data_IF_849222489057
#
_entry.id   IF_849222489057
#
_cell.length_a   1.000
_cell.length_b   1.000
_cell.length_c   1.000
_cell.angle_alpha   90.00
_cell.angle_beta   90.00
_cell.angle_gamma   90.00
#
_symmetry.space_group_name_H-M   'P 1'
#
loop_
_entity.id
_entity.type
_entity.pdbx_description
1 polymer ?
#
# COMPACT_ATOMS: atom_id res chain seq x y z
N UNK A 1 17.80 -6.48 -2.91
CA UNK A 1 16.75 -6.74 -2.42
C UNK A 1 15.50 -6.33 -3.35
N UNK A 2 14.60 -7.27 -3.84
CA UNK A 2 13.80 -7.28 -5.31
C UNK A 2 12.41 -7.23 -4.75
N UNK A 3 11.66 -5.86 -4.57
CA UNK A 3 10.64 -5.96 -3.76
C UNK A 3 9.38 -6.01 -4.95
N UNK A 4 8.24 -6.74 -4.92
CA UNK A 4 7.18 -6.81 -5.27
C UNK A 4 5.81 -5.84 -5.10
N UNK A 5 5.18 -5.44 -5.47
CA UNK A 5 4.25 -4.58 -5.19
C UNK A 5 2.98 -4.84 -6.45
N UNK A 6 2.01 -5.06 -5.90
CA UNK A 6 0.41 -5.27 -6.46
C UNK A 6 0.04 -4.24 -6.40
N UNK A 7 -0.59 -3.14 -7.61
CA UNK A 7 -1.61 -2.31 -7.64
C UNK A 7 -2.96 -2.51 -8.11
N UNK A 8 -3.83 -2.46 -7.47
CA UNK A 8 -5.01 -3.28 -8.21
C UNK A 8 -6.18 -2.40 -8.36
N UNK A 9 -6.68 -1.19 -8.86
CA UNK A 9 -7.90 -0.96 -9.13
C UNK A 9 -9.12 -1.77 -9.63
N UNK A 10 -9.68 -1.99 -8.15
CA UNK A 10 -10.53 -3.30 -7.57
C UNK A 10 -12.23 -2.80 -7.95
N UNK A 11 -12.47 -1.72 -8.64
CA UNK A 11 -13.82 -1.26 -8.80
C UNK A 11 -15.01 -1.94 -7.30
N UNK A 12 -14.11 -1.84 -6.49
CA UNK A 12 -15.66 -2.94 -5.64
C UNK A 12 -15.02 -3.90 -5.23
N UNK A 13 -14.24 -3.63 -3.61
CA UNK A 13 -13.51 -4.75 -3.21
C UNK A 13 -14.90 -5.94 -2.23
N UNK A 14 -15.96 -5.62 -2.17
CA UNK A 14 -17.30 -5.83 -1.61
C UNK A 14 -17.95 -7.13 -2.02
N UNK A 15 -17.33 -7.92 -3.04
CA UNK A 15 -17.62 -8.78 -4.03
C UNK A 15 -16.93 -10.08 -3.37
N UNK A 16 -17.32 -11.11 -3.32
CA UNK A 16 -17.04 -12.29 -2.73
C UNK A 16 -16.06 -12.61 -4.30
N UNK A 17 -15.88 -12.98 -4.84
CA UNK A 17 -15.11 -13.37 -6.25
C UNK A 17 -14.05 -12.55 -6.41
N UNK A 18 -13.97 -11.16 -6.04
CA UNK A 18 -12.71 -9.94 -5.27
C UNK A 18 -11.60 -10.96 -4.54
N UNK A 19 -12.29 -11.79 -3.42
CA UNK A 19 -11.42 -12.36 -2.27
C UNK A 19 -10.73 -13.04 -2.60
N UNK A 20 -11.39 -14.41 -3.78
CA UNK A 20 -10.87 -15.25 -4.23
C UNK A 20 -9.53 -14.70 -5.03
N UNK A 21 -9.58 -13.88 -6.40
CA UNK A 21 -8.82 -13.70 -7.50
C UNK A 21 -7.77 -12.74 -6.61
N UNK A 22 -7.92 -12.13 -5.28
CA UNK A 22 -7.24 -11.52 -4.75
C UNK A 22 -6.28 -12.49 -3.83
N UNK A 23 -6.11 -13.63 -3.28
CA UNK A 23 -5.90 -14.42 -2.56
C UNK A 23 -5.24 -15.42 -3.51
N UNK A 24 -5.76 -15.82 -4.62
CA UNK A 24 -4.80 -16.17 -5.69
C UNK A 24 -3.34 -15.24 -6.09
N UNK A 25 -3.45 -14.07 -6.53
CA UNK A 25 -2.71 -13.35 -6.82
C UNK A 25 -1.38 -13.71 -5.84
N UNK A 26 -1.83 -12.84 -4.02
CA UNK A 26 -1.38 -13.01 -3.19
C UNK A 26 -0.53 -14.49 -3.34
N UNK A 27 -1.09 -15.15 -3.53
CA UNK A 27 -0.19 -16.58 -3.33
C UNK A 27 0.56 -16.90 -5.02
N UNK A 28 0.45 -16.53 -6.17
CA UNK A 28 1.31 -16.71 -7.10
C UNK A 28 2.28 -16.10 -7.27
N UNK A 29 1.99 -14.39 -6.89
CA UNK A 29 3.13 -13.46 -7.00
C UNK A 29 3.85 -13.06 -5.73
N UNK A 30 3.41 -13.48 -4.38
CA UNK A 30 4.01 -13.12 -3.07
C UNK A 30 4.68 -11.52 -2.75
N UNK A 31 3.80 -10.75 -2.87
CA UNK A 31 3.75 -9.23 -3.07
C UNK A 31 4.17 -9.03 -1.42
N UNK A 32 5.35 -8.34 -1.66
CA UNK A 32 5.45 -7.39 -0.61
C UNK A 32 4.66 -6.54 -0.08
N UNK A 33 4.45 -5.32 -0.75
CA UNK A 33 3.44 -4.26 -0.91
C UNK A 33 2.02 -4.62 -1.56
N UNK A 34 0.76 -4.92 -1.12
CA UNK A 34 -0.60 -4.74 -1.76
C UNK A 34 -1.38 -3.42 -1.84
N UNK A 35 -1.80 -2.72 -2.66
CA UNK A 35 -2.05 -1.28 -2.50
C UNK A 35 -3.65 -1.65 -3.59
N UNK A 36 -4.71 -1.83 -3.24
CA UNK A 36 -6.05 -1.75 -3.93
C UNK A 36 -7.00 -0.28 -3.76
N UNK A 37 -6.94 0.27 -5.10
CA UNK A 37 -7.86 1.55 -5.08
C UNK A 37 -9.21 1.02 -5.62
N UNK A 38 -9.99 1.96 -5.30
CA UNK A 38 -11.33 2.26 -5.96
C UNK A 38 -12.04 0.86 -5.39
N UNK A 39 -11.90 0.62 -3.73
CA UNK A 39 -12.84 -0.46 -3.04
C UNK A 39 -13.93 -0.39 -2.97
N UNK A 40 -14.34 1.38 -2.69
CA UNK A 40 -15.74 0.95 -2.81
C UNK A 40 -15.99 0.53 -1.51
N UNK A 41 -15.41 0.04 -0.57
CA UNK A 41 -16.42 -0.61 1.19
C UNK A 41 -15.42 0.23 1.81
N UNK A 42 -16.27 0.55 2.83
CA UNK A 42 -16.02 1.20 4.71
C UNK A 42 -16.07 0.64 5.67
N UNK A 43 -15.79 1.09 6.28
CA UNK A 43 -16.44 0.49 7.78
C UNK A 43 -16.36 -0.89 8.18
N UNK A 44 -16.75 -1.14 9.41
CA UNK A 44 -17.25 -2.71 9.22
C UNK A 44 -16.39 -3.91 8.59
N UNK A 45 -17.22 -3.48 7.17
CA UNK A 45 -16.92 -4.02 6.11
C UNK A 45 -15.54 -4.38 5.24
N UNK A 46 -15.02 -3.27 5.76
CA UNK A 46 -14.12 -3.05 5.22
C UNK A 46 -12.68 -3.98 5.78
N UNK A 47 -12.58 -3.46 7.19
CA UNK A 47 -11.92 -4.57 8.58
C UNK A 47 -11.80 -6.18 7.97
N UNK A 48 -13.05 -6.69 7.85
CA UNK A 48 -13.93 -7.94 7.65
C UNK A 48 -12.85 -8.00 6.48
N UNK A 49 -12.84 -7.62 5.15
CA UNK A 49 -11.94 -8.18 4.05
C UNK A 49 -10.54 -7.95 4.62
N UNK A 50 -10.25 -7.09 4.94
CA UNK A 50 -8.44 -6.35 5.11
C UNK A 50 -7.92 -7.89 5.83
N UNK A 51 -9.00 -8.28 7.28
CA UNK A 51 -8.41 -9.26 8.29
C UNK A 51 -8.46 -10.47 7.70
N UNK A 52 -9.21 -10.59 6.31
CA UNK A 52 -9.55 -11.93 5.54
C UNK A 52 -8.15 -12.28 4.58
N UNK A 53 -6.98 -10.95 3.82
CA UNK A 53 -6.16 -10.94 3.12
C UNK A 53 -5.03 -11.59 3.89
N UNK A 54 -4.49 -11.25 4.91
CA UNK A 54 -3.50 -11.94 5.90
C UNK A 54 -2.19 -11.54 5.90
N UNK A 55 -2.12 -10.09 5.49
CA UNK A 55 -1.19 -9.07 5.61
C UNK A 55 -0.81 -8.55 6.72
N UNK A 56 0.06 -8.43 7.72
CA UNK A 56 0.18 -8.11 9.28
C UNK A 56 -0.05 -6.55 8.94
N UNK A 57 0.05 -5.44 8.35
CA UNK A 57 0.50 -4.31 8.56
C UNK A 57 -1.11 -4.09 7.30
N UNK A 58 -1.48 -2.55 7.76
CA UNK A 58 -2.57 -2.36 6.67
C UNK A 58 -2.88 -0.71 7.10
N UNK A 59 -3.14 0.57 6.10
CA UNK A 59 -3.48 1.91 6.22
C UNK A 59 -4.95 1.64 5.08
N UNK A 60 -5.90 2.38 5.33
CA UNK A 60 -7.06 2.31 4.71
C UNK A 60 -7.25 4.05 4.77
N UNK A 61 -7.81 4.30 3.62
CA UNK A 61 -8.67 5.38 3.52
C UNK A 61 -10.16 4.87 2.60
N UNK A 62 -10.89 5.43 3.64
CA UNK A 62 -12.59 5.04 3.57
C UNK A 62 -13.26 5.47 2.46
N UNK A 63 -13.45 5.01 1.81
CA UNK A 63 -15.02 5.23 0.67
C UNK A 63 -16.16 6.53 0.92
N UNK A 64 -16.01 6.95 0.01
CA UNK A 64 -17.18 7.75 0.09
C UNK A 64 -18.02 7.64 -0.98
N UNK A 65 -18.95 7.16 -0.39
CA UNK A 65 -20.53 6.52 -1.10
C UNK A 65 -19.98 5.34 -2.00
N UNK A 66 -20.32 5.41 -3.29
CA UNK A 66 -19.61 4.64 -4.07
C UNK A 66 -18.34 4.96 -4.49
N UNK A 67 -17.96 5.77 -4.25
CA UNK A 67 -16.33 6.11 -5.21
C UNK A 67 -14.68 6.45 -4.04
N UNK A 68 -14.59 6.17 -4.56
CA UNK A 68 -12.65 6.06 -3.88
C UNK A 68 -12.68 4.74 -3.29
N UNK A 69 -12.04 4.63 -2.02
CA UNK A 69 -11.37 3.94 -0.83
C UNK A 69 -10.03 3.28 -1.62
N UNK A 70 -9.04 3.81 -0.49
CA UNK A 70 -7.67 2.89 -1.05
C UNK A 70 -7.26 2.34 -0.03
N UNK A 71 -6.89 1.28 -0.03
CA UNK A 71 -6.18 -0.18 0.82
C UNK A 71 -4.75 -0.41 0.42
N UNK A 72 -3.91 0.15 1.68
CA UNK A 72 -2.56 -0.48 1.54
C UNK A 72 -2.34 -1.16 2.55
N UNK A 73 -2.06 -2.68 2.31
CA UNK A 73 -1.45 -3.84 3.25
C UNK A 73 0.24 -3.97 2.56
N UNK A 74 0.81 -4.78 3.76
CA UNK A 74 2.30 -5.01 3.81
C UNK A 74 2.93 -5.84 4.51
N UNK A 75 3.90 -6.88 4.27
CA UNK A 75 4.52 -7.74 4.78
C UNK A 75 5.62 -7.22 5.99
N UNK A 76 6.05 -7.54 6.89
CA UNK A 76 7.03 -7.28 7.61
C UNK A 76 8.18 -7.17 7.33
N UNK A 77 9.02 -8.08 6.26
CA UNK A 77 10.21 -8.08 5.26
C UNK A 77 10.26 -6.77 4.57
N UNK A 78 9.37 -5.77 4.75
CA UNK A 78 9.91 -4.41 4.06
C UNK A 78 10.50 -3.38 5.26
N UNK A 79 10.99 -3.88 5.96
CA UNK A 79 11.91 -3.40 6.87
C UNK A 79 12.69 -2.84 6.19
N UNK A 80 12.85 -1.71 5.25
CA UNK A 80 13.97 -0.75 4.40
C UNK A 80 15.12 -0.38 4.81
N UNK A 81 16.14 -1.29 3.81
CA UNK A 81 17.64 -1.03 4.22
C UNK A 81 17.95 0.20 4.80
N UNK A 82 19.09 0.12 5.90
CA UNK A 82 19.37 1.01 6.75
C UNK A 82 20.31 1.95 6.13
N UNK A 83 20.71 1.96 5.02
CA UNK A 83 22.23 2.71 4.38
C UNK A 83 21.30 3.59 3.57
N UNK A 84 21.53 5.04 3.87
CA UNK A 84 21.49 6.54 3.56
C UNK A 84 21.40 6.17 1.99
N UNK A 85 22.33 5.94 1.06
CA UNK A 85 22.74 6.12 -0.03
C UNK A 85 21.40 5.62 -1.27
N UNK A 86 20.88 4.32 -0.70
CA UNK A 86 19.98 3.61 -1.27
C UNK A 86 18.71 3.92 -1.13
N UNK A 87 18.42 4.65 0.11
CA UNK A 87 17.19 5.39 -0.03
C UNK A 87 17.12 6.51 -1.02
N UNK A 88 18.31 7.54 -0.90
CA UNK A 88 18.42 8.30 -2.23
C UNK A 88 18.18 8.44 -3.46
N UNK A 89 18.88 7.22 -3.60
CA UNK A 89 18.50 6.46 -5.17
C UNK A 89 16.99 6.24 -6.03
N UNK A 90 16.33 5.48 -4.41
CA UNK A 90 15.12 5.19 -4.59
C UNK A 90 13.99 6.76 -4.84
N UNK A 91 14.64 7.35 -4.16
CA UNK A 91 13.58 8.78 -4.12
C UNK A 91 13.78 9.78 -5.37
N UNK A 92 15.22 9.30 -5.78
CA UNK A 92 15.60 10.17 -7.12
C UNK A 92 14.34 9.37 -8.32
N UNK A 93 14.31 7.89 -8.13
CA UNK A 93 13.57 7.42 -9.12
C UNK A 93 12.27 7.12 -9.33
N UNK A 94 11.55 7.50 -7.84
CA UNK A 94 10.10 7.60 -7.37
C UNK A 94 9.97 9.51 -7.97
N UNK A 95 10.92 10.55 -7.83
CA UNK A 95 10.69 11.82 -8.26
C UNK A 95 10.46 12.07 -9.83
N UNK A 96 11.56 11.09 -10.52
CA UNK A 96 11.53 11.21 -11.85
C UNK A 96 10.35 9.95 -12.52
N UNK A 97 9.52 9.10 -11.98
CA UNK A 97 8.26 8.57 -12.10
C UNK A 97 7.19 9.50 -11.96
N UNK A 98 7.44 10.51 -10.98
CA UNK A 98 6.09 11.22 -10.48
C UNK A 98 6.23 12.26 -11.76
N UNK A 99 7.24 13.16 -12.55
CA UNK A 99 7.07 13.81 -13.30
C UNK A 99 5.84 13.51 -14.59
N UNK A 100 5.76 12.18 -14.80
CA UNK A 100 4.87 11.74 -15.93
C UNK A 100 3.63 11.60 -15.76
N UNK A 101 3.15 11.45 -14.64
CA UNK A 101 2.04 11.12 -13.90
C UNK A 101 0.85 12.02 -13.76
N UNK A 102 -0.09 12.17 -14.67
CA UNK A 102 -1.24 13.39 -14.95
C UNK A 102 -2.42 13.03 -14.27
N UNK A 103 -2.11 11.71 -13.57
CA UNK A 103 -3.62 11.44 -12.57
C UNK A 103 -3.15 11.70 -10.98
N UNK A 104 -4.07 11.52 -10.02
CA UNK A 104 -3.79 11.38 -8.82
C UNK A 104 -2.51 10.06 -8.24
N UNK A 105 -1.92 9.78 -7.46
CA UNK A 105 -1.28 8.80 -7.27
C UNK A 105 -0.76 8.94 -5.94
N UNK A 106 -0.48 7.68 -5.23
CA UNK A 106 0.06 7.24 -3.82
C UNK A 106 1.35 6.65 -3.63
N UNK A 107 2.09 7.14 -2.82
CA UNK A 107 3.10 6.24 -2.50
C UNK A 107 2.96 5.57 -1.34
N UNK A 108 3.08 4.27 -0.75
CA UNK A 108 2.92 3.96 0.76
C UNK A 108 3.92 3.08 0.83
N UNK A 109 4.93 3.50 2.11
CA UNK A 109 5.76 2.38 2.61
C UNK A 109 6.70 3.17 4.19
N UNK A 110 6.99 2.43 4.58
CA UNK A 110 8.40 2.70 5.52
C UNK A 110 9.42 3.60 4.77
N UNK A 111 9.18 4.78 4.48
CA UNK A 111 10.09 5.67 3.84
C UNK A 111 11.40 6.28 4.70
N UNK A 112 11.34 5.54 6.31
CA UNK A 112 12.79 6.11 7.20
C UNK A 112 12.57 7.50 7.21
N UNK A 113 11.83 8.27 7.04
CA UNK A 113 12.16 9.77 6.69
C UNK A 113 11.79 10.90 8.12
N UNK A 114 12.14 11.20 8.39
CA UNK A 114 11.95 12.45 9.73
C UNK A 114 11.31 13.53 8.99
N UNK A 115 9.71 13.90 9.04
CA UNK A 115 9.27 14.29 8.32
C UNK A 115 9.89 16.13 8.90
N UNK A 116 9.54 15.79 10.32
CA UNK A 116 10.00 16.89 10.81
C UNK A 116 10.38 16.51 12.65
N UNK A 117 10.97 17.56 12.87
CA UNK A 117 12.17 17.18 13.87
C UNK A 117 11.23 16.77 15.44
N UNK A 118 9.89 16.92 15.61
CA UNK A 118 9.04 16.13 16.98
C UNK A 118 8.78 15.38 16.70
N UNK A 119 8.72 14.55 15.33
CA UNK A 119 8.82 12.91 15.96
C UNK A 119 10.02 12.00 16.33
N UNK A 120 11.16 12.98 16.77
CA UNK A 120 12.20 12.64 17.69
C UNK A 120 11.80 12.30 19.28
N UNK A 121 11.39 11.08 19.79
CA UNK A 121 10.91 11.14 21.26
C UNK A 121 12.34 10.55 21.98
N UNK A 122 13.19 11.49 22.67
CA UNK A 122 14.30 11.16 23.74
C UNK A 122 15.64 11.38 23.14
N UNK A 123 16.53 11.91 23.47
CA UNK A 123 18.17 11.73 23.27
C UNK A 123 18.74 11.41 24.78
#
# INVERSE_FOLDING_TARGET
MKSRILVWNCQGAGHPKFHRFLKEYLRDFDPDIVILVETRVSGRKADCVVGKIGLPYSYRIEARGFAGGIWVMWQDSIYGSPQRMKRKELWNGIGYLAQGVQSPWLIAGDFNAMLNNDEKKGG
#
